data_IF_515089335971
#
_entry.id   IF_515089335971
#
_cell.length_a   1.000
_cell.length_b   1.000
_cell.length_c   1.000
_cell.angle_alpha   90.00
_cell.angle_beta   90.00
_cell.angle_gamma   90.00
#
_symmetry.space_group_name_H-M   'P 1'
#
loop_
_entity.id
_entity.type
_entity.pdbx_description
1 polymer ?
#
# COMPACT_ATOMS: atom_id res chain seq x y z
N UNK A 1 -10.74 13.20 17.52
CA UNK A 1 -9.42 12.38 17.98
C UNK A 1 -9.47 11.77 18.79
N UNK A 2 -10.59 10.91 19.02
CA UNK A 2 -10.86 9.32 20.24
C UNK A 2 -9.40 8.40 19.31
N UNK A 3 -9.57 8.27 18.26
CA UNK A 3 -8.75 6.99 17.38
C UNK A 3 -7.12 7.45 17.82
N UNK A 4 -7.07 8.44 17.47
CA UNK A 4 -5.59 9.00 17.71
C UNK A 4 -4.73 9.27 19.02
N UNK A 5 -5.97 9.79 19.94
CA UNK A 5 -5.73 9.48 21.15
C UNK A 5 -5.14 8.23 22.12
N UNK A 6 -6.57 7.48 21.61
CA UNK A 6 -6.00 6.02 21.71
C UNK A 6 -5.30 4.79 21.25
N UNK A 7 -4.35 5.99 20.43
CA UNK A 7 -3.17 5.22 19.95
C UNK A 7 -3.50 4.03 18.94
N UNK A 8 -4.33 3.85 18.51
CA UNK A 8 -4.52 3.26 17.51
C UNK A 8 -4.38 3.19 16.14
N UNK A 9 -4.76 4.54 15.65
CA UNK A 9 -4.12 5.32 14.49
C UNK A 9 -2.81 6.32 14.66
N UNK A 10 -1.79 6.40 14.00
CA UNK A 10 -0.69 7.48 14.28
C UNK A 10 -1.10 8.26 12.94
N UNK A 11 -1.18 9.13 12.18
CA UNK A 11 -0.90 10.10 11.52
C UNK A 11 -0.99 11.62 11.40
N UNK A 12 -1.66 12.47 10.42
CA UNK A 12 -1.16 13.70 10.68
C UNK A 12 -2.68 14.51 10.01
N UNK A 13 -3.05 14.85 10.35
CA UNK A 13 -4.72 15.97 9.91
C UNK A 13 -4.71 17.27 9.09
N UNK A 14 -4.29 16.89 8.18
CA UNK A 14 -4.56 17.81 7.16
C UNK A 14 -5.62 18.79 6.84
N UNK A 15 -6.08 19.56 7.91
CA UNK A 15 -7.34 20.81 7.52
C UNK A 15 -7.87 21.27 6.30
N UNK A 16 -7.11 21.91 5.68
CA UNK A 16 -7.23 22.50 4.28
C UNK A 16 -7.33 21.97 3.37
N UNK A 17 -7.33 20.60 3.47
CA UNK A 17 -7.95 19.49 2.30
C UNK A 17 -8.44 18.85 2.91
N UNK A 18 -9.11 18.68 4.14
CA UNK A 18 -9.78 17.68 5.18
C UNK A 18 -9.75 16.54 4.84
N UNK A 19 -8.37 15.89 4.47
CA UNK A 19 -7.97 14.82 4.78
C UNK A 19 -6.45 14.76 6.09
N UNK A 20 -7.06 13.04 6.33
CA UNK A 20 -5.74 12.25 7.22
C UNK A 20 -5.51 11.84 6.62
N UNK A 21 -4.18 12.14 6.69
CA UNK A 21 -2.82 11.02 6.44
C UNK A 21 -2.49 9.58 7.59
N UNK A 22 -2.99 8.63 7.35
CA UNK A 22 -2.64 7.92 8.22
C UNK A 22 -1.19 7.53 8.11
N UNK A 23 -0.27 6.69 9.16
CA UNK A 23 1.26 6.54 8.73
C UNK A 23 1.30 5.08 9.00
N UNK A 24 0.37 4.76 10.40
CA UNK A 24 0.16 3.86 11.12
C UNK A 24 -1.14 2.98 11.75
N UNK A 25 -1.03 1.66 11.65
CA UNK A 25 -2.46 1.56 12.16
C UNK A 25 -2.11 0.48 13.16
N UNK A 26 -3.00 0.24 14.46
CA UNK A 26 -2.61 -0.86 14.91
C UNK A 26 -2.93 -2.54 14.84
N UNK A 27 -2.41 -3.12 14.77
CA UNK A 27 -2.35 -4.36 14.20
C UNK A 27 -3.65 -5.29 15.08
N UNK A 28 -4.68 -6.26 14.40
CA UNK A 28 -5.61 -6.22 14.89
C UNK A 28 -6.17 -7.68 15.00
N UNK A 29 -7.04 -8.84 15.26
CA UNK A 29 -7.56 -9.69 14.59
C UNK A 29 -8.05 -10.25 13.84
N UNK A 30 -7.88 -10.91 12.75
CA UNK A 30 -8.31 -10.64 11.48
C UNK A 30 -9.40 -11.84 11.23
N UNK A 31 -10.67 -11.71 10.52
CA UNK A 31 -11.22 -12.41 9.95
C UNK A 31 -11.33 -13.45 8.58
N UNK A 32 -11.26 -14.39 7.86
CA UNK A 32 -11.07 -15.06 7.11
C UNK A 32 -11.21 -14.40 5.62
N UNK A 33 -12.40 -13.62 5.95
CA UNK A 33 -12.76 -12.66 4.45
C UNK A 33 -11.65 -11.08 4.76
N UNK A 34 -11.40 -10.99 5.61
CA UNK A 34 -10.34 -9.59 5.86
C UNK A 34 -9.19 -10.31 5.32
N UNK A 35 -8.60 -11.74 5.59
CA UNK A 35 -7.53 -12.48 5.43
C UNK A 35 -7.54 -12.43 3.82
N UNK A 36 -8.53 -12.70 2.77
CA UNK A 36 -8.59 -13.02 1.36
C UNK A 36 -8.72 -11.31 1.00
N UNK A 37 -8.95 -10.63 1.28
CA UNK A 37 -8.66 -9.48 1.16
C UNK A 37 -7.24 -8.63 0.94
N UNK A 38 -6.75 -9.20 1.89
CA UNK A 38 -5.27 -8.56 2.18
C UNK A 38 -4.40 -9.76 1.01
N UNK A 39 -4.96 -10.87 0.78
CA UNK A 39 -4.33 -11.67 -0.55
C UNK A 39 -4.54 -11.17 -1.77
N UNK A 40 -5.80 -10.74 -1.82
CA UNK A 40 -6.17 -9.77 -3.24
C UNK A 40 -5.60 -9.06 -3.50
N UNK A 41 -4.96 -7.99 -2.24
CA UNK A 41 -3.90 -6.65 -2.53
C UNK A 41 -2.87 -7.03 -3.07
N UNK A 42 -1.98 -8.06 -2.14
CA UNK A 42 -0.86 -8.71 -2.36
C UNK A 42 -0.52 -8.89 -3.72
N UNK A 43 -1.69 -10.07 -4.55
CA UNK A 43 -1.81 -10.34 -5.85
C UNK A 43 -1.73 -9.38 -6.77
N UNK A 44 -2.41 -8.18 -6.46
CA UNK A 44 -2.60 -7.21 -7.33
C UNK A 44 -1.60 -6.31 -7.90
N UNK A 45 -0.52 -6.66 -6.29
CA UNK A 45 0.97 -5.88 -6.47
C UNK A 45 1.87 -6.59 -7.16
N UNK A 46 1.93 -7.76 -6.94
CA UNK A 46 2.14 -8.94 -7.39
C UNK A 46 2.53 -8.64 -8.81
N UNK A 47 1.51 -8.48 -9.65
CA UNK A 47 0.82 -8.19 -11.57
C UNK A 47 1.80 -7.06 -11.10
N UNK A 48 1.39 -6.16 -10.97
CA UNK A 48 1.92 -4.39 -11.33
C UNK A 48 3.46 -4.65 -11.38
N UNK A 49 4.12 -5.34 -10.44
CA UNK A 49 5.67 -5.54 -10.04
C UNK A 49 5.90 -6.13 -11.76
N UNK A 50 5.41 -7.53 -12.42
CA UNK A 50 5.51 -8.17 -12.74
C UNK A 50 5.21 -7.55 -14.17
N UNK A 51 4.19 -6.65 -14.80
CA UNK A 51 4.11 -5.75 -15.74
C UNK A 51 5.22 -4.57 -15.99
N UNK A 52 5.76 -3.87 -14.76
CA UNK A 52 6.42 -2.86 -14.65
C UNK A 52 8.03 -3.57 -15.30
N UNK A 53 8.03 -5.09 -14.56
CA UNK A 53 9.26 -5.99 -15.45
C UNK A 53 9.70 -6.13 -16.73
N UNK A 54 8.18 -6.56 -17.15
CA UNK A 54 8.10 -6.84 -18.97
C UNK A 54 8.08 -5.24 -19.52
N UNK A 55 7.50 -4.56 -19.32
CA UNK A 55 8.13 -3.30 -19.38
C UNK A 55 9.16 -2.55 -19.47
N UNK A 56 10.27 -2.71 -18.83
CA UNK A 56 11.20 -2.96 -18.80
C UNK A 56 12.23 -3.66 -19.38
N UNK A 57 12.18 -4.74 -19.85
CA UNK A 57 13.20 -5.81 -20.61
C UNK A 57 12.12 -5.53 -21.93
N UNK A 58 11.22 -5.21 -22.11
CA UNK A 58 10.70 -3.92 -23.73
C UNK A 58 11.49 -2.93 -23.78
N UNK A 59 11.64 -2.47 -23.03
CA UNK A 59 12.65 -0.96 -23.40
C UNK A 59 14.55 -1.41 -23.18
N UNK A 60 14.53 -2.22 -22.76
CA UNK A 60 15.72 -2.78 -22.23
C UNK A 60 17.19 -2.88 -23.02
N UNK A 61 16.86 -3.07 -24.30
CA UNK A 61 18.03 -3.16 -24.94
C UNK A 61 19.49 -2.34 -24.91
N UNK A 62 19.00 -1.03 -24.99
CA UNK A 62 19.61 -0.07 -24.72
C UNK A 62 20.31 0.31 -23.22
N UNK A 63 19.13 0.27 -22.52
CA UNK A 63 19.93 0.60 -21.12
C UNK A 63 20.69 -0.37 -20.07
N UNK A 64 20.65 -1.46 -20.87
CA UNK A 64 20.82 -2.76 -19.75
C UNK A 64 23.06 -2.96 -20.34
N UNK A 65 22.64 -2.34 -21.25
CA UNK A 65 24.29 -2.48 -22.69
C UNK A 65 25.50 -1.98 -22.26
N UNK A 66 24.97 -0.28 -20.91
CA UNK A 66 25.66 0.47 -20.85
C UNK A 66 26.12 0.47 -18.65
#
# INVERSE_FOLDING_TARGET
MKAMSLGVIQGVIDQVVQIVRIKRVQPRVLNMQQVESLRTQLNTWTEKVHEAVIYLEATGPELMSS
#
